data_IF_414824964164
#
_entry.id   IF_414824964164
#
_cell.length_a   1.000
_cell.length_b   1.000
_cell.length_c   1.000
_cell.angle_alpha   90.00
_cell.angle_beta   90.00
_cell.angle_gamma   90.00
#
_symmetry.space_group_name_H-M   'P 1'
#
loop_
_entity.id
_entity.type
_entity.pdbx_description
1 polymer ?
#
# COMPACT_ATOMS: atom_id res chain seq x y z
N UNK A 1 14.49 -19.42 32.29
CA UNK A 1 15.19 -18.54 30.91
C UNK A 1 13.74 -17.84 29.96
N UNK A 2 12.33 -18.26 30.29
CA UNK A 2 11.43 -17.84 29.47
C UNK A 2 11.40 -16.00 29.70
N UNK A 3 11.67 -15.94 31.09
CA UNK A 3 11.39 -14.32 31.14
C UNK A 3 13.09 -13.46 30.87
N UNK A 4 13.72 -14.34 30.71
CA UNK A 4 15.18 -13.64 30.36
C UNK A 4 14.80 -12.88 28.80
N UNK A 5 14.85 -13.70 27.67
CA UNK A 5 14.11 -13.22 26.40
C UNK A 5 13.30 -12.36 26.40
N UNK A 6 11.96 -12.64 27.22
CA UNK A 6 11.07 -11.64 27.01
C UNK A 6 11.74 -9.85 27.87
N UNK A 7 12.02 -10.62 28.75
CA UNK A 7 12.73 -9.47 29.63
C UNK A 7 13.82 -8.47 28.72
N UNK A 8 14.93 -8.91 28.12
CA UNK A 8 15.70 -8.98 27.05
C UNK A 8 15.10 -8.06 25.67
N UNK A 9 14.17 -8.49 25.56
CA UNK A 9 13.68 -8.12 24.26
C UNK A 9 12.39 -6.64 25.00
N UNK A 10 11.92 -6.74 26.10
CA UNK A 10 11.54 -5.35 26.48
C UNK A 10 12.28 -4.29 26.77
N UNK A 11 13.71 -5.04 27.41
CA UNK A 11 15.03 -3.77 27.75
C UNK A 11 16.08 -3.30 26.62
N UNK A 12 15.68 -3.49 25.28
CA UNK A 12 16.41 -3.64 23.94
C UNK A 12 16.13 -2.52 23.11
N UNK A 13 14.61 -2.27 23.72
CA UNK A 13 14.20 -1.29 22.62
C UNK A 13 12.45 -0.63 23.20
N UNK A 14 12.73 0.35 24.76
CA UNK A 14 11.67 0.88 25.13
C UNK A 14 10.23 1.51 24.28
N UNK A 15 10.86 1.92 23.41
CA UNK A 15 10.58 3.08 22.67
C UNK A 15 9.33 2.71 21.08
N UNK A 16 9.57 1.21 20.63
CA UNK A 16 8.42 0.28 20.04
C UNK A 16 7.39 1.12 20.37
N UNK A 17 6.48 0.90 19.36
CA UNK A 17 4.82 1.31 19.28
C UNK A 17 4.53 -0.55 19.48
N UNK A 18 3.48 -0.97 20.18
CA UNK A 18 3.14 -2.18 20.30
C UNK A 18 3.10 -2.83 19.23
N UNK A 19 2.45 -2.48 18.30
CA UNK A 19 2.12 -3.13 17.41
C UNK A 19 3.16 -3.60 16.52
N UNK A 20 4.23 -2.79 16.43
CA UNK A 20 6.52 -3.14 16.13
C UNK A 20 6.73 -4.37 17.16
N UNK A 21 6.01 -4.24 18.74
CA UNK A 21 7.07 -4.83 19.89
C UNK A 21 5.79 -6.69 19.06
N UNK A 22 4.85 -6.34 19.00
CA UNK A 22 3.67 -7.65 18.74
C UNK A 22 4.41 -8.32 17.37
N UNK A 23 4.49 -7.59 16.21
CA UNK A 23 5.41 -8.31 15.21
C UNK A 23 6.38 -8.88 15.69
N UNK A 24 7.36 -8.51 16.11
CA UNK A 24 8.69 -8.91 16.33
C UNK A 24 8.69 -10.15 17.14
N UNK A 25 7.64 -10.00 18.63
CA UNK A 25 7.65 -11.21 19.11
C UNK A 25 6.87 -12.38 18.54
N UNK A 26 6.14 -12.37 17.73
CA UNK A 26 5.21 -13.52 16.53
C UNK A 26 6.65 -13.69 15.81
N UNK A 27 7.19 -13.16 15.19
CA UNK A 27 9.13 -13.51 14.77
C UNK A 27 9.42 -14.31 15.10
N UNK A 28 9.94 -13.94 16.31
CA UNK A 28 11.03 -14.84 17.19
C UNK A 28 10.13 -15.68 17.58
N UNK A 29 8.55 -15.82 17.89
CA UNK A 29 7.97 -17.59 18.04
C UNK A 29 8.05 -18.02 17.25
N UNK A 30 7.59 -17.82 15.64
CA UNK A 30 7.65 -18.29 14.45
C UNK A 30 9.53 -18.93 13.79
N UNK A 31 10.39 -18.41 14.70
CA UNK A 31 11.79 -18.87 14.68
C UNK A 31 12.31 -19.80 15.07
N UNK A 32 11.39 -19.78 16.82
CA UNK A 32 11.47 -20.99 17.48
C UNK A 32 11.15 -21.81 17.22
N UNK A 33 9.92 -22.03 16.96
CA UNK A 33 9.22 -23.26 15.70
C UNK A 33 9.53 -23.80 15.05
N UNK A 34 10.29 -22.96 14.18
CA UNK A 34 11.48 -23.71 13.21
C UNK A 34 12.43 -24.37 13.62
N UNK A 35 12.99 -23.77 14.70
CA UNK A 35 14.15 -24.76 15.39
C UNK A 35 13.70 -25.68 15.93
N UNK A 36 12.57 -25.57 16.22
CA UNK A 36 11.77 -26.87 16.77
C UNK A 36 11.82 -28.00 16.03
N UNK A 37 10.97 -28.01 14.96
CA UNK A 37 10.60 -28.85 13.86
C UNK A 37 11.98 -29.29 12.84
N UNK A 38 13.05 -28.88 13.12
CA UNK A 38 14.48 -29.48 12.68
C UNK A 38 15.12 -29.87 14.34
N UNK A 39 14.84 -30.44 15.25
CA UNK A 39 14.96 -30.96 16.18
C UNK A 39 16.22 -30.44 17.07
N UNK A 40 16.07 -29.35 16.93
CA UNK A 40 17.12 -28.00 17.54
C UNK A 40 16.15 -27.42 19.04
N UNK A 41 16.55 -27.74 20.00
CA UNK A 41 16.02 -27.60 21.46
C UNK A 41 16.49 -25.80 21.25
N UNK A 42 15.00 -25.88 21.78
CA UNK A 42 14.78 -24.14 21.48
C UNK A 42 13.57 -23.72 22.35
N UNK A 43 13.40 -22.60 23.37
CA UNK A 43 12.64 -22.07 24.46
C UNK A 43 11.57 -21.46 23.48
N UNK A 44 10.23 -21.77 23.49
CA UNK A 44 9.18 -21.24 23.30
C UNK A 44 8.61 -20.08 24.03
N UNK A 45 8.43 -18.95 23.95
CA UNK A 45 7.95 -18.27 24.86
C UNK A 45 6.56 -18.10 24.62
N UNK A 46 5.73 -18.00 25.83
CA UNK A 46 4.56 -18.27 26.07
C UNK A 46 3.81 -17.04 25.15
N UNK A 47 2.11 -17.20 24.20
CA UNK A 47 1.53 -16.21 24.10
C UNK A 47 0.69 -15.09 24.96
N UNK A 48 0.87 -15.75 25.79
CA UNK A 48 0.15 -13.42 26.74
C UNK A 48 1.38 -12.96 26.70
N UNK A 49 1.99 -12.93 26.29
CA UNK A 49 2.83 -11.64 26.08
C UNK A 49 2.53 -11.01 24.55
N UNK A 50 1.50 -11.87 23.95
CA UNK A 50 1.07 -11.10 22.31
C UNK A 50 0.04 -10.51 22.53
N UNK A 51 -0.77 -10.46 23.18
CA UNK A 51 -2.47 -10.28 23.58
C UNK A 51 -2.12 -8.76 23.62
N UNK A 52 -1.58 -7.90 24.37
CA UNK A 52 -1.67 -7.12 25.18
C UNK A 52 -1.33 -5.71 24.24
N UNK A 53 -1.20 -5.85 22.60
CA UNK A 53 -0.67 -4.89 22.07
C UNK A 53 -1.91 -4.38 20.96
N UNK A 54 -2.90 -3.98 21.85
CA UNK A 54 -4.01 -3.19 20.87
C UNK A 54 -3.18 -1.76 20.04
N UNK A 55 -3.20 -2.07 19.14
CA UNK A 55 -2.86 -1.20 18.24
C UNK A 55 -4.10 0.66 17.63
N UNK A 56 -3.79 1.13 18.69
CA UNK A 56 -4.59 2.96 18.39
C UNK A 56 -4.35 3.29 17.50
N UNK A 57 -4.34 2.71 16.08
CA UNK A 57 -4.35 3.49 14.88
C UNK A 57 -5.78 3.91 14.26
N UNK A 58 -6.39 4.92 14.38
CA UNK A 58 -7.47 5.14 13.94
C UNK A 58 -7.23 5.62 12.26
N UNK A 59 -7.55 5.16 11.60
CA UNK A 59 -6.95 5.45 10.22
C UNK A 59 -8.21 6.58 9.97
N UNK A 60 -7.76 7.58 9.33
CA UNK A 60 -8.33 9.28 8.65
C UNK A 60 -8.56 8.65 7.56
N UNK A 61 -10.11 8.97 7.17
CA UNK A 61 -10.71 9.10 6.51
C UNK A 61 -11.10 10.51 5.93
N UNK A 62 -10.65 10.94 4.43
CA UNK A 62 -10.76 12.01 3.75
C UNK A 62 -12.32 12.18 3.82
N UNK A 63 -12.89 13.51 4.15
CA UNK A 63 -13.78 13.81 3.68
C UNK A 63 -14.31 14.39 2.51
N UNK A 64 -15.74 14.35 1.75
CA UNK A 64 -15.93 14.55 0.14
C UNK A 64 -15.11 16.30 0.10
N UNK A 65 -15.28 17.11 0.33
CA UNK A 65 -14.81 18.75 0.63
C UNK A 65 -13.09 18.37 0.81
N UNK A 66 -12.24 17.70 1.63
CA UNK A 66 -11.26 17.63 1.21
C UNK A 66 -10.19 16.46 -0.09
N UNK A 67 -11.48 15.78 -0.32
CA UNK A 67 -10.77 15.17 -1.64
C UNK A 67 -10.91 16.20 -2.62
N UNK A 68 -12.09 16.80 -2.95
CA UNK A 68 -12.34 18.17 -4.00
C UNK A 68 -10.90 18.96 -3.79
N UNK A 69 -10.49 19.39 -2.41
CA UNK A 69 -9.01 19.87 -2.35
C UNK A 69 -8.47 19.64 -2.67
N UNK A 70 -7.76 18.09 -2.22
CA UNK A 70 -6.92 17.01 -2.62
C UNK A 70 -6.56 17.40 -4.16
N UNK A 71 -7.38 16.83 -4.67
CA UNK A 71 -7.59 17.23 -6.50
C UNK A 71 -7.60 18.80 -7.03
N UNK A 72 -8.21 20.12 -6.12
CA UNK A 72 -7.61 21.19 -6.73
C UNK A 72 -6.27 21.60 -6.43
N UNK A 73 -6.02 21.30 -5.30
CA UNK A 73 -4.28 21.25 -5.06
C UNK A 73 -3.73 20.81 -6.12
N UNK A 74 -3.63 19.36 -5.99
CA UNK A 74 -3.16 18.90 -7.25
C UNK A 74 -3.24 19.56 -8.66
N UNK A 75 -3.97 19.80 -9.33
CA UNK A 75 -3.81 20.53 -10.03
C UNK A 75 -3.25 21.85 -10.41
N UNK A 76 -3.69 22.53 -9.45
CA UNK A 76 -2.40 23.68 -9.62
C UNK A 76 -0.65 23.22 -8.92
N UNK A 77 -0.30 22.32 -9.20
CA UNK A 77 0.95 21.98 -8.92
C UNK A 77 1.99 22.48 -10.56
N UNK A 78 2.60 23.55 -9.98
CA UNK A 78 3.77 24.14 -11.18
C UNK A 78 4.25 23.50 -12.12
N UNK A 79 4.07 23.41 -13.15
CA UNK A 79 5.31 22.48 -14.64
C UNK A 79 6.95 22.70 -13.89
N UNK A 80 7.11 21.21 -14.02
CA UNK A 80 8.63 21.16 -13.31
C UNK A 80 8.98 19.94 -14.54
N UNK A 81 10.77 19.37 -14.15
CA UNK A 81 11.36 18.57 -14.73
C UNK A 81 10.48 17.25 -14.60
N UNK A 82 10.21 17.01 -13.52
CA UNK A 82 9.72 15.74 -13.14
C UNK A 82 8.28 15.25 -13.87
N UNK A 83 7.60 16.67 -14.17
CA UNK A 83 6.21 15.99 -14.66
C UNK A 83 5.21 16.05 -13.57
N UNK A 84 5.44 16.51 -12.15
CA UNK A 84 4.15 16.20 -11.42
C UNK A 84 2.99 16.59 -11.62
N UNK A 85 3.15 18.00 -12.08
CA UNK A 85 2.11 18.59 -12.47
C UNK A 85 0.77 17.70 -13.60
N UNK A 86 1.77 16.61 -14.09
CA UNK A 86 0.84 15.79 -14.78
C UNK A 86 0.60 14.45 -13.70
N UNK A 87 1.49 14.06 -13.36
CA UNK A 87 0.96 13.05 -12.84
C UNK A 87 0.47 12.61 -11.35
N UNK A 88 0.56 13.46 -10.52
CA UNK A 88 0.15 13.66 -9.31
C UNK A 88 -1.27 13.82 -9.64
N UNK A 89 -2.24 15.03 -10.03
CA UNK A 89 -3.44 14.99 -10.47
C UNK A 89 -4.10 13.77 -10.88
N UNK A 90 -3.44 12.70 -11.88
CA UNK A 90 -4.11 11.63 -12.07
C UNK A 90 -3.97 10.35 -11.17
N UNK A 91 -2.86 10.54 -10.58
CA UNK A 91 -2.36 9.30 -9.88
C UNK A 91 -3.50 9.57 -8.38
N UNK A 92 -4.18 10.54 -8.11
CA UNK A 92 -4.54 10.96 -6.68
C UNK A 92 -5.92 10.59 -7.47
N UNK A 93 -6.80 10.69 -8.45
CA UNK A 93 -7.83 10.51 -9.12
C UNK A 93 -7.96 8.76 -9.35
N UNK A 94 -7.03 8.28 -10.10
CA UNK A 94 -7.31 6.82 -10.03
C UNK A 94 -7.08 6.19 -8.89
N UNK A 95 -6.34 6.30 -7.48
CA UNK A 95 -6.13 6.02 -6.07
C UNK A 95 -7.47 6.13 -5.44
N UNK A 96 -8.09 7.29 -6.06
CA UNK A 96 -9.73 7.20 -5.31
C UNK A 96 -10.55 6.57 -5.97
N UNK A 97 -10.54 6.90 -7.52
CA UNK A 97 -11.75 5.95 -8.06
C UNK A 97 -11.75 4.63 -7.56
N UNK A 98 -10.56 3.81 -7.47
CA UNK A 98 -10.48 2.19 -7.74
C UNK A 98 -10.30 2.13 -6.34
N UNK A 99 -10.04 2.76 -5.63
CA UNK A 99 -9.48 2.35 -3.82
C UNK A 99 -8.25 1.48 -4.14
N UNK A 100 -7.61 1.15 -5.34
CA UNK A 100 -6.74 1.04 -5.72
C UNK A 100 -5.04 0.47 -4.34
N UNK A 101 -4.17 -0.34 -4.00
CA UNK A 101 -3.21 -0.11 -3.32
C UNK A 101 -2.20 1.19 -4.01
N UNK A 102 -1.14 2.12 -3.02
CA UNK A 102 -0.38 2.86 -3.88
C UNK A 102 0.91 2.01 -4.65
N UNK A 103 1.05 0.81 -4.07
CA UNK A 103 2.48 0.01 -4.56
C UNK A 103 1.53 -0.34 -6.19
N UNK A 104 0.50 -0.68 -6.08
CA UNK A 104 -0.86 -1.40 -7.30
C UNK A 104 -0.38 -0.22 -8.47
N UNK A 105 -0.83 0.95 -8.03
CA UNK A 105 -1.07 2.33 -8.86
C UNK A 105 0.44 2.73 -9.63
N UNK A 106 1.41 2.58 -8.66
CA UNK A 106 2.80 2.63 -9.62
C UNK A 106 3.49 1.92 -10.17
N UNK A 107 2.82 0.30 -10.52
CA UNK A 107 3.20 -0.40 -11.45
C UNK A 107 2.45 -0.81 -12.42
N UNK A 108 1.21 -0.18 -12.38
CA UNK A 108 0.56 0.00 -13.41
C UNK A 108 1.29 -0.01 -14.98
N UNK A 109 1.41 -0.86 -16.05
CA UNK A 109 2.26 -0.33 -17.58
C UNK A 109 0.80 -0.12 -18.12
N UNK A 110 0.58 0.45 -19.45
CA UNK A 110 -0.09 0.85 -20.34
C UNK A 110 -0.95 -0.38 -20.72
N UNK A 111 0.04 -1.67 -20.74
CA UNK A 111 -1.05 -2.78 -21.27
C UNK A 111 -2.49 -3.07 -19.87
N UNK A 112 -2.16 -2.58 -18.85
CA UNK A 112 -3.50 -2.57 -17.74
C UNK A 112 -4.30 -2.25 -17.78
N UNK A 113 -4.48 -0.90 -18.57
CA UNK A 113 -5.11 0.05 -18.15
C UNK A 113 -5.66 -0.02 -19.59
N UNK A 114 -7.27 -0.50 -20.07
CA UNK A 114 -8.02 -0.53 -21.31
C UNK A 114 -9.15 1.00 -20.66
N UNK A 115 -8.93 1.62 -21.95
CA UNK A 115 -9.80 3.29 -21.63
C UNK A 115 -10.90 2.98 -22.57
N UNK A 116 -10.97 2.19 -23.45
CA UNK A 116 -12.14 1.55 -23.99
C UNK A 116 -13.35 1.00 -23.53
N UNK A 117 -12.49 -0.04 -22.77
CA UNK A 117 -13.37 -0.65 -21.74
C UNK A 117 -13.92 -0.21 -20.30
N UNK A 118 -13.00 0.84 -20.53
CA UNK A 118 -13.18 2.24 -18.56
C UNK A 118 -12.40 0.40 -17.90
N UNK A 119 -11.52 -0.16 -17.89
CA UNK A 119 -11.05 -1.04 -17.12
C UNK A 119 -9.41 -1.11 -16.61
N UNK A 120 -9.41 -0.82 -15.21
CA UNK A 120 -7.99 -1.12 -15.44
C UNK A 120 -7.47 -2.76 -14.50
N UNK A 121 -6.79 -3.43 -15.07
CA UNK A 121 -6.24 -4.64 -14.98
C UNK A 121 -5.17 -4.44 -13.50
N UNK A 122 -5.54 -4.92 -12.66
CA UNK A 122 -4.12 -4.91 -11.14
C UNK A 122 -3.41 -6.29 -11.29
N UNK A 123 -2.43 -6.36 -11.89
CA UNK A 123 -1.58 -7.78 -12.28
C UNK A 123 -0.92 -8.06 -10.81
N UNK A 124 -0.44 -9.31 -10.19
CA UNK A 124 0.27 -9.52 -9.33
C UNK A 124 0.22 -8.62 -7.78
N UNK A 125 -1.48 -8.34 -7.54
CA UNK A 125 -1.20 -7.76 -6.14
C UNK A 125 -0.45 -8.35 -4.71
N UNK A 126 -0.37 -7.80 -4.11
CA UNK A 126 -0.34 -8.43 -2.53
C UNK A 126 -1.39 -9.29 -2.43
N UNK A 127 -0.97 -10.83 -2.32
CA UNK A 127 -2.17 -11.94 -2.56
C UNK A 127 -2.79 -12.84 -3.80
N UNK A 128 -1.47 -12.13 -4.79
CA UNK A 128 -1.57 -13.48 -6.13
C UNK A 128 -3.13 -13.26 -6.67
N UNK A 129 -3.83 -12.17 -6.27
CA UNK A 129 -5.15 -12.54 -7.07
C UNK A 129 -5.32 -11.13 -7.85
N UNK A 130 -5.34 -11.62 -9.00
CA UNK A 130 -5.61 -10.27 -10.42
C UNK A 130 -7.01 -10.37 -10.13
N UNK A 131 -7.54 -8.98 -10.57
CA UNK A 131 -8.73 -8.64 -10.53
C UNK A 131 -9.08 -7.27 -11.37
N UNK A 132 -9.49 -7.02 -11.97
CA UNK A 132 -10.85 -6.01 -13.34
C UNK A 132 -11.38 -4.55 -12.27
N UNK A 133 -10.74 -3.88 -12.57
CA UNK A 133 -10.89 -2.19 -11.72
C UNK A 133 -12.05 -1.89 -12.87
N UNK A 134 -13.47 -1.31 -12.74
CA UNK A 134 -14.36 -0.52 -13.55
C UNK A 134 -13.88 0.93 -12.74
N UNK A 135 -13.57 2.03 -14.17
CA UNK A 135 -13.29 3.21 -13.88
C UNK A 135 -14.42 4.72 -14.54
N UNK A 136 -14.87 5.19 -13.70
CA UNK A 136 -15.87 5.94 -14.32
C UNK A 136 -15.09 7.10 -15.47
N UNK A 137 -15.85 7.36 -16.33
CA UNK A 137 -16.19 8.00 -17.90
C UNK A 137 -14.74 9.17 -17.39
N UNK A 138 -15.08 10.12 -16.41
CA UNK A 138 -14.04 11.17 -15.63
C UNK A 138 -13.34 10.67 -15.77
N UNK A 139 -12.89 9.40 -15.07
CA UNK A 139 -11.37 9.03 -14.72
C UNK A 139 -10.56 8.79 -15.94
N UNK A 140 -11.36 7.96 -16.76
CA UNK A 140 -10.93 7.59 -18.05
C UNK A 140 -10.52 8.82 -18.42
N UNK A 141 -11.00 9.61 -18.68
CA UNK A 141 -10.41 11.70 -19.59
C UNK A 141 -9.21 11.68 -18.97
N UNK A 142 -9.59 11.78 -17.20
CA UNK A 142 -8.00 11.92 -16.91
C UNK A 142 -6.63 10.96 -17.40
N UNK A 143 -7.00 9.72 -17.23
CA UNK A 143 -6.22 8.87 -17.89
C UNK A 143 -5.72 9.12 -19.41
N UNK A 144 -6.67 9.04 -20.05
CA UNK A 144 -6.55 9.38 -21.24
C UNK A 144 -5.32 10.77 -21.53
N UNK A 145 -6.00 12.03 -20.82
CA UNK A 145 -5.12 13.28 -21.10
C UNK A 145 -3.66 12.67 -20.66
N UNK A 146 -3.75 12.21 -19.52
CA UNK A 146 -2.11 11.82 -18.81
C UNK A 146 -0.95 10.75 -20.28
N UNK A 147 -1.73 10.01 -21.13
CA UNK A 147 -1.31 9.32 -22.09
C UNK A 147 -1.40 9.90 -23.30
N UNK A 148 -1.62 11.10 -23.44
CA UNK A 148 -1.64 12.29 -24.11
C UNK A 148 -0.12 12.88 -24.26
N UNK A 149 0.12 13.11 -23.16
CA UNK A 149 1.08 14.05 -22.74
C UNK A 149 2.20 13.55 -22.10
N UNK A 150 2.36 12.26 -21.69
CA UNK A 150 3.74 11.22 -21.28
C UNK A 150 3.83 10.52 -22.81
N UNK A 151 3.01 9.95 -22.80
CA UNK A 151 3.15 8.47 -24.14
C UNK A 151 2.32 8.64 -25.70
N UNK A 152 3.01 10.21 -26.16
CA UNK A 152 2.09 10.20 -26.80
C UNK A 152 2.42 8.84 -28.13
N UNK A 153 3.28 8.27 -27.98
CA UNK A 153 3.30 7.02 -29.09
C UNK A 153 2.39 6.23 -29.30
N UNK A 154 1.55 5.73 -27.92
CA UNK A 154 0.56 5.04 -27.22
C UNK A 154 -0.88 5.52 -27.49
N UNK A 155 -0.74 7.31 -27.97
CA UNK A 155 -2.05 7.53 -28.34
C UNK A 155 -2.67 6.72 -29.61
N UNK A 156 -2.65 5.66 -30.02
CA UNK A 156 -3.38 5.28 -31.62
C UNK A 156 -3.87 3.86 -30.54
N UNK A 157 -3.68 3.57 -29.60
CA UNK A 157 -4.52 2.14 -28.76
C UNK A 157 -4.87 2.66 -27.63
N UNK A 158 -5.18 3.60 -27.32
CA UNK A 158 -5.74 4.01 -25.86
C UNK A 158 -7.03 4.79 -26.34
#
# INVERSE_FOLDING_TARGET
MSDEIEKTMRKYQPNWQAATQKRRKSFLQNFVRYLLNHDVQAFLPGYDALRTAQVNFKPYIFSRGEIDELFCLSGWIHPNYRQQHIFYPVLFRVLYGTGMRISEALRLTMEDVNLDEKVICVVDPKNHKDRHLPISGSLAEYCFWYCSKIHPAWHSNC
#
